data_IF_156180047208
#
_entry.id   IF_156180047208
#
_cell.length_a   1.000
_cell.length_b   1.000
_cell.length_c   1.000
_cell.angle_alpha   90.00
_cell.angle_beta   90.00
_cell.angle_gamma   90.00
#
_symmetry.space_group_name_H-M   'P 1'
#
loop_
_entity.id
_entity.type
_entity.pdbx_description
1 polymer ?
#
# COMPACT_ATOMS: atom_id res chain seq x y z
N UNK A 1 -21.95 3.46 2.93
CA UNK A 1 -20.88 3.22 3.80
C UNK A 1 -21.10 1.98 4.21
N UNK A 2 -22.03 1.27 3.75
CA UNK A 2 -21.80 -0.55 3.89
C UNK A 2 -20.65 -1.39 3.73
N UNK A 3 -19.98 -0.72 3.16
CA UNK A 3 -18.48 -1.91 2.78
C UNK A 3 -17.31 -1.06 2.82
N UNK A 4 -16.78 -0.30 4.10
CA UNK A 4 -15.86 -0.40 4.45
C UNK A 4 -15.06 -1.17 5.03
N UNK A 5 -13.82 -1.52 4.32
CA UNK A 5 -12.88 -2.96 4.78
C UNK A 5 -11.96 -2.20 6.30
N UNK A 6 -11.47 -0.97 6.29
CA UNK A 6 -11.10 0.18 7.12
C UNK A 6 -11.67 1.02 6.99
N UNK A 7 -11.93 1.59 8.27
CA UNK A 7 -12.48 3.55 9.06
C UNK A 7 -11.52 3.78 10.06
N UNK A 8 -10.99 4.90 9.61
CA UNK A 8 -9.95 5.55 10.45
C UNK A 8 -11.56 6.86 10.79
N UNK A 9 -11.38 7.31 11.87
CA UNK A 9 -11.86 8.03 12.92
C UNK A 9 -11.32 9.00 13.72
N UNK A 10 -10.87 10.49 13.58
CA UNK A 10 -10.12 11.04 14.72
C UNK A 10 -9.21 10.87 14.93
N UNK A 11 -7.96 10.30 13.53
CA UNK A 11 -6.78 9.94 14.08
C UNK A 11 -6.08 10.76 14.50
N UNK A 12 -5.19 11.32 15.60
CA UNK A 12 -4.08 11.75 15.85
C UNK A 12 -3.16 10.80 15.83
N UNK A 13 -1.69 11.44 15.70
CA UNK A 13 -0.19 10.78 15.67
C UNK A 13 0.84 12.48 15.60
N UNK A 14 1.67 12.18 16.74
CA UNK A 14 2.78 13.22 16.94
C UNK A 14 3.76 12.45 17.13
N UNK A 15 5.49 12.79 17.07
CA UNK A 15 6.38 12.43 17.33
C UNK A 15 7.21 13.48 18.16
N UNK A 16 7.19 13.71 19.19
CA UNK A 16 7.46 14.76 20.29
C UNK A 16 6.71 16.13 19.75
N UNK A 17 6.93 17.17 19.74
CA UNK A 17 6.20 18.65 19.69
C UNK A 17 5.50 18.62 17.76
N UNK A 18 6.47 17.59 16.86
CA UNK A 18 5.64 17.53 15.62
C UNK A 18 4.25 16.51 15.64
N UNK A 19 3.46 17.34 15.25
CA UNK A 19 1.68 16.49 14.85
C UNK A 19 2.10 16.27 13.47
N UNK A 20 1.99 15.56 12.66
CA UNK A 20 1.66 14.78 11.82
C UNK A 20 0.35 14.49 11.44
N UNK A 21 0.15 13.53 11.97
CA UNK A 21 -2.11 13.05 11.88
C UNK A 21 -2.62 14.32 13.04
N UNK A 22 -3.35 14.84 12.30
CA UNK A 22 -4.44 15.98 13.41
C UNK A 22 -5.95 16.03 13.22
N UNK A 23 -6.51 14.19 13.46
CA UNK A 23 -7.74 14.44 13.21
C UNK A 23 -8.08 13.71 11.60
N UNK A 24 -7.59 12.95 11.59
CA UNK A 24 -7.76 11.94 10.15
C UNK A 24 -9.20 11.24 9.87
N UNK A 25 -10.25 11.35 9.30
CA UNK A 25 -11.05 10.55 8.97
C UNK A 25 -10.96 10.02 7.38
N UNK A 26 -10.98 8.44 7.61
CA UNK A 26 -10.98 7.77 6.11
C UNK A 26 -11.98 6.47 6.17
N UNK A 27 -12.39 6.08 4.79
CA UNK A 27 -12.79 5.64 4.60
C UNK A 27 -12.52 4.76 3.31
N UNK A 28 -11.53 3.19 4.04
CA UNK A 28 -11.51 2.16 2.55
C UNK A 28 -12.16 1.61 2.26
N UNK A 29 -12.76 1.55 1.14
CA UNK A 29 -13.83 0.30 0.57
C UNK A 29 -13.04 -0.86 0.01
N UNK A 30 -14.20 -1.79 0.46
CA UNK A 30 -13.46 -3.18 0.04
C UNK A 30 -13.57 -3.52 -1.38
N UNK A 31 -12.62 -4.45 -1.86
CA UNK A 31 -12.27 -4.37 -3.44
C UNK A 31 -11.72 -3.12 -4.11
N UNK A 32 -11.26 -1.82 -4.10
CA UNK A 32 -11.23 -0.54 -4.69
C UNK A 32 -9.57 -0.44 -4.53
N UNK A 33 -9.33 0.10 -5.28
CA UNK A 33 -8.11 0.72 -5.10
C UNK A 33 -7.95 2.37 -4.84
N UNK A 34 -7.34 2.68 -3.48
CA UNK A 34 -7.67 4.32 -2.54
C UNK A 34 -6.33 4.73 -2.92
N UNK A 35 -6.41 5.65 -3.25
CA UNK A 35 -5.04 6.17 -3.27
C UNK A 35 -4.77 7.27 -2.21
N UNK A 36 -3.60 7.49 -1.65
CA UNK A 36 -3.31 8.92 -0.79
C UNK A 36 -2.58 9.29 -1.26
N UNK A 37 -2.65 10.93 -1.53
CA UNK A 37 -1.33 11.65 -2.34
C UNK A 37 -1.45 13.15 -1.12
N UNK A 38 -0.46 13.37 -1.33
CA UNK A 38 0.02 14.78 -0.59
C UNK A 38 1.43 14.38 -0.18
N UNK A 39 1.97 15.72 -0.24
CA UNK A 39 3.50 16.15 -0.18
C UNK A 39 3.87 15.63 0.64
N UNK A 40 5.50 15.52 0.25
CA UNK A 40 6.53 14.33 1.14
C UNK A 40 6.25 14.23 2.74
N UNK A 41 6.66 14.00 3.06
CA UNK A 41 6.34 14.09 4.60
C UNK A 41 5.19 14.47 5.53
N UNK A 42 4.07 14.60 4.76
CA UNK A 42 3.31 14.45 5.12
C UNK A 42 1.99 14.21 6.43
N UNK A 43 2.98 12.61 5.99
CA UNK A 43 2.47 11.57 7.41
C UNK A 43 1.33 10.30 6.89
N UNK A 44 1.25 10.25 5.55
CA UNK A 44 1.22 9.51 4.67
C UNK A 44 1.91 7.50 5.07
N UNK A 45 3.00 7.52 5.10
CA UNK A 45 3.26 6.51 5.60
C UNK A 45 3.31 6.00 7.47
N UNK A 46 2.77 7.23 8.32
CA UNK A 46 2.30 7.04 9.21
C UNK A 46 0.78 6.57 9.14
N UNK A 47 0.20 7.16 8.46
CA UNK A 47 -1.55 6.77 8.33
C UNK A 47 -1.18 4.99 8.19
N UNK A 48 -0.82 4.54 6.89
CA UNK A 48 -0.92 3.29 6.98
C UNK A 48 0.35 2.57 8.02
N UNK A 49 1.20 3.05 8.39
CA UNK A 49 2.00 2.82 9.87
C UNK A 49 0.66 2.02 10.78
N UNK A 50 -0.12 3.24 11.28
CA UNK A 50 -1.42 3.08 11.82
C UNK A 50 -2.09 2.09 11.77
N UNK A 51 -2.54 2.00 10.35
CA UNK A 51 -3.82 0.98 10.00
C UNK A 51 -3.20 -0.35 10.16
N UNK A 52 -1.68 -0.71 9.92
CA UNK A 52 -1.52 -2.29 10.22
C UNK A 52 -1.26 -2.31 11.75
N UNK A 53 -1.11 -1.02 12.59
CA UNK A 53 -0.94 -1.35 14.13
C UNK A 53 0.30 -1.42 14.50
N UNK A 54 1.58 -0.79 13.20
CA UNK A 54 2.61 -1.10 13.86
C UNK A 54 3.29 0.47 15.06
N UNK A 55 2.29 1.36 14.19
CA UNK A 55 2.40 2.67 14.96
C UNK A 55 1.06 2.58 16.12
N UNK A 56 0.84 3.03 17.34
CA UNK A 56 -0.12 3.21 17.89
C UNK A 56 -0.60 4.72 18.14
N UNK A 57 -1.81 5.20 17.69
CA UNK A 57 -2.21 6.14 17.99
C UNK A 57 -2.15 7.20 18.96
N UNK A 58 -2.20 7.95 18.94
CA UNK A 58 -2.00 9.07 19.99
C UNK A 58 -3.52 9.22 21.23
N UNK A 59 -4.69 9.49 19.87
CA UNK A 59 -5.88 9.67 19.87
C UNK A 59 -6.41 9.38 18.70
N UNK A 60 -7.86 9.04 18.44
CA UNK A 60 -8.73 8.11 17.61
C UNK A 60 -8.72 6.88 17.40
N UNK A 61 -9.70 6.23 16.55
CA UNK A 61 -9.54 4.71 16.44
C UNK A 61 -9.62 4.51 14.80
N UNK A 62 -9.14 2.79 14.58
CA UNK A 62 -9.48 2.60 13.44
C UNK A 62 -9.75 1.01 13.41
N UNK A 63 -10.71 0.81 12.69
CA UNK A 63 -11.08 -0.61 12.75
C UNK A 63 -10.94 -0.92 11.49
N UNK A 64 -10.78 -2.15 11.70
CA UNK A 64 -10.28 -3.44 10.53
C UNK A 64 -12.13 -3.88 10.50
N UNK A 65 -12.79 -3.85 9.56
CA UNK A 65 -13.87 -4.28 9.47
C UNK A 65 -15.11 -3.64 10.94
N UNK A 66 -15.26 -4.31 11.57
CA UNK A 66 -16.31 -4.30 12.89
C UNK A 66 -14.88 -4.30 14.18
N UNK A 67 -13.75 -4.62 13.84
CA UNK A 67 -12.84 -4.55 15.02
C UNK A 67 -11.84 -3.26 15.12
N UNK A 68 -11.95 -2.64 16.36
CA UNK A 68 -11.10 -1.52 16.65
C UNK A 68 -9.72 -2.36 17.30
N UNK A 69 -8.72 -2.21 15.96
CA UNK A 69 -7.37 -2.58 16.57
C UNK A 69 -6.85 -1.25 17.11
N UNK A 70 -7.43 -0.03 17.90
CA UNK A 70 -6.46 0.19 18.71
C UNK A 70 -6.65 0.04 19.72
N UNK A 71 -7.41 -0.91 20.72
CA UNK A 71 -7.91 -1.58 21.86
C UNK A 71 -7.32 -2.70 21.31
N UNK A 72 -7.01 -3.41 20.40
CA UNK A 72 -6.25 -5.06 20.72
C UNK A 72 -4.83 -5.11 21.49
N UNK A 73 -4.80 -6.24 21.67
CA UNK A 73 -3.44 -6.49 22.51
C UNK A 73 -2.94 -6.93 21.21
N UNK A 74 -1.28 -7.41 21.64
CA UNK A 74 -0.18 -7.96 20.46
C UNK A 74 -0.58 -9.17 19.73
N UNK A 75 -1.32 -9.84 20.47
CA UNK A 75 -2.01 -11.27 19.83
C UNK A 75 -3.16 -10.97 18.59
N UNK A 76 -4.11 -10.40 19.18
CA UNK A 76 -5.23 -9.79 18.76
C UNK A 76 -4.57 -9.28 17.03
N UNK A 77 -3.97 -7.93 17.81
CA UNK A 77 -3.38 -7.59 16.19
C UNK A 77 -2.42 -8.46 15.34
N UNK A 78 -1.54 -9.80 15.67
CA UNK A 78 -1.24 -10.54 14.75
C UNK A 78 -2.31 -10.79 14.00
N UNK A 79 -3.13 -11.53 14.66
CA UNK A 79 -4.28 -12.25 13.80
C UNK A 79 -4.86 -11.09 12.54
N UNK A 80 -5.11 -9.79 13.12
CA UNK A 80 -5.52 -8.95 11.87
C UNK A 80 -4.74 -8.70 10.64
N UNK A 81 -3.07 -8.67 11.32
CA UNK A 81 -2.35 -8.55 10.29
C UNK A 81 -2.00 -9.70 8.91
N UNK A 82 -2.58 -10.63 9.30
CA UNK A 82 -2.61 -11.65 8.71
C UNK A 82 -3.68 -11.45 7.45
N UNK A 83 -4.17 -10.13 7.61
CA UNK A 83 -5.36 -9.90 6.50
C UNK A 83 -4.45 -8.88 5.60
N UNK A 84 -3.85 -8.48 6.69
CA UNK A 84 -2.69 -7.29 5.49
C UNK A 84 -1.73 -7.39 4.65
N UNK A 85 -1.67 -7.24 3.39
CA UNK A 85 -0.06 -6.83 3.14
C UNK A 85 0.04 -5.86 3.23
N UNK A 86 1.78 -5.66 3.36
CA UNK A 86 1.67 -4.29 3.00
C UNK A 86 3.57 -4.56 2.00
N UNK A 87 3.37 -3.26 1.27
CA UNK A 87 4.95 -3.33 0.16
C UNK A 87 5.14 -2.03 0.58
N UNK A 88 6.20 -2.26 1.87
CA UNK A 88 7.27 -0.97 1.76
C UNK A 88 8.03 -0.07 0.78
N UNK A 89 8.50 0.92 0.99
CA UNK A 89 9.18 1.80 -0.01
C UNK A 89 10.46 0.97 -0.62
N UNK A 90 10.85 0.53 0.38
CA UNK A 90 12.34 -0.25 -0.49
C UNK A 90 12.48 -1.47 -0.70
N UNK A 91 10.56 -2.30 -0.66
CA UNK A 91 10.64 -3.86 -0.62
C UNK A 91 10.72 -4.01 1.10
N UNK A 92 11.79 -3.72 1.25
CA UNK A 92 12.54 -4.04 3.28
C UNK A 92 12.53 -5.95 2.83
N UNK A 93 13.17 -6.25 2.29
CA UNK A 93 13.16 -7.74 1.83
C UNK A 93 14.41 -8.51 3.07
N UNK A 94 14.67 -9.53 3.41
CA UNK A 94 15.69 -9.84 4.47
C UNK A 94 16.85 -10.37 4.19
N UNK A 95 18.09 -9.60 3.62
CA UNK A 95 19.42 -9.36 2.87
C UNK A 95 19.73 -10.67 2.94
N UNK A 96 19.80 -11.14 3.89
CA UNK A 96 20.22 -12.73 4.45
C UNK A 96 19.36 -13.99 4.04
N UNK A 97 18.42 -13.93 3.08
CA UNK A 97 17.38 -14.93 2.97
C UNK A 97 17.35 -14.57 1.41
N UNK A 98 17.43 -15.58 0.62
CA UNK A 98 17.05 -15.84 -0.67
C UNK A 98 15.72 -15.05 -1.35
N UNK A 99 15.40 -15.34 -2.15
CA UNK A 99 14.31 -14.53 -3.07
C UNK A 99 13.01 -15.74 -2.35
N UNK A 100 13.28 -17.07 -2.53
CA UNK A 100 12.51 -17.95 -1.86
C UNK A 100 11.96 -17.80 -0.49
N UNK A 101 13.12 -17.80 0.42
CA UNK A 101 12.87 -17.89 1.69
C UNK A 101 12.19 -16.41 2.12
N UNK A 102 12.17 -15.70 1.89
CA UNK A 102 11.70 -14.03 1.63
C UNK A 102 9.48 -14.01 1.28
N UNK A 103 9.64 -14.90 0.47
CA UNK A 103 8.51 -15.11 0.25
C UNK A 103 8.00 -16.52 1.11
N UNK A 104 8.67 -17.21 1.20
CA UNK A 104 8.16 -18.35 2.33
C UNK A 104 7.87 -18.03 3.39
N UNK A 105 8.64 -16.75 3.94
CA UNK A 105 8.81 -16.44 5.51
C UNK A 105 7.47 -16.53 6.08
N UNK A 106 6.42 -15.59 5.47
CA UNK A 106 4.76 -15.42 5.52
C UNK A 106 3.72 -16.53 6.15
N UNK A 107 4.34 -17.61 4.47
CA UNK A 107 3.66 -18.75 4.16
C UNK A 107 3.64 -19.65 5.84
N UNK A 108 5.02 -19.86 6.24
CA UNK A 108 5.71 -20.41 7.43
C UNK A 108 4.83 -19.96 9.04
N UNK A 109 5.47 -18.67 9.35
CA UNK A 109 5.07 -18.24 10.18
C UNK A 109 3.43 -17.41 10.21
N UNK A 110 2.55 -17.27 9.42
CA UNK A 110 1.40 -17.37 9.42
C UNK A 110 0.23 -17.90 9.14
N UNK A 111 0.30 -18.45 8.23
CA UNK A 111 -0.20 -20.09 7.65
C UNK A 111 0.87 -21.70 8.11
N UNK A 112 1.37 -21.20 9.03
CA UNK A 112 2.06 -23.01 9.60
C UNK A 112 2.46 -23.61 8.35
N UNK A 113 2.61 -23.33 7.23
CA UNK A 113 2.72 -24.33 5.89
C UNK A 113 4.25 -25.30 6.17
N UNK A 114 4.31 -26.17 6.33
CA UNK A 114 4.87 -27.22 6.72
C UNK A 114 6.17 -26.99 4.74
N UNK A 115 7.42 -26.82 5.14
CA UNK A 115 8.25 -27.21 4.11
C UNK A 115 8.34 -28.38 3.42
N UNK A 116 8.30 -28.38 2.19
CA UNK A 116 7.53 -29.80 1.07
C UNK A 116 7.36 -28.81 -0.43
N UNK A 117 7.07 -29.52 -1.19
CA UNK A 117 6.49 -29.80 -2.19
C UNK A 117 5.06 -28.61 -2.56
N UNK A 118 4.20 -28.33 -1.79
CA UNK A 118 3.22 -27.18 -1.57
C UNK A 118 3.85 -26.33 -1.04
N UNK A 119 4.63 -25.88 -0.09
CA UNK A 119 5.27 -24.53 -0.20
C UNK A 119 5.99 -24.08 -1.29
N UNK A 120 6.78 -24.68 -1.84
CA UNK A 120 7.75 -24.53 -3.00
C UNK A 120 6.80 -23.95 -4.19
N UNK A 121 5.77 -24.90 -4.82
CA UNK A 121 4.60 -24.76 -5.71
C UNK A 121 4.16 -23.46 -5.57
N UNK A 122 3.93 -22.81 -4.34
CA UNK A 122 3.21 -21.80 -3.85
C UNK A 122 4.05 -20.91 -4.25
N UNK A 123 5.52 -20.85 -3.85
CA UNK A 123 6.65 -19.77 -3.85
C UNK A 123 6.53 -19.69 -5.71
N UNK A 124 6.82 -20.94 -6.32
CA UNK A 124 6.81 -21.12 -8.00
C UNK A 124 5.54 -19.75 -8.28
N UNK A 125 4.12 -19.77 -8.19
CA UNK A 125 3.29 -19.53 -8.23
C UNK A 125 3.16 -18.04 -8.15
N UNK A 126 3.61 -17.60 -7.16
CA UNK A 126 3.69 -16.21 -6.78
C UNK A 126 4.95 -15.63 -7.71
N UNK A 127 6.25 -15.93 -7.53
CA UNK A 127 7.19 -15.41 -8.66
C UNK A 127 6.29 -15.38 -10.53
N UNK A 128 6.08 -16.33 -10.55
CA UNK A 128 5.42 -16.10 -11.98
C UNK A 128 4.16 -15.40 -12.22
N UNK A 129 3.60 -14.84 -10.93
CA UNK A 129 3.00 -14.09 -10.82
C UNK A 129 3.24 -12.50 -11.36
N UNK A 130 4.24 -12.15 -10.24
CA UNK A 130 5.04 -11.07 -10.73
C UNK A 130 6.26 -11.06 -11.98
N UNK A 131 6.25 -11.87 -12.65
CA UNK A 131 7.15 -12.30 -13.53
C UNK A 131 8.54 -12.24 -13.30
N UNK A 132 8.93 -13.21 -12.19
CA UNK A 132 10.25 -13.17 -11.55
C UNK A 132 10.48 -14.54 -11.54
N UNK A 133 9.84 -15.55 -12.57
CA UNK A 133 9.91 -16.92 -12.74
C UNK A 133 11.62 -17.48 -12.84
N UNK A 134 12.05 -18.19 -11.64
CA UNK A 134 13.78 -18.63 -12.21
C UNK A 134 14.63 -18.29 -10.89
N UNK A 135 13.97 -16.98 -10.17
CA UNK A 135 14.84 -16.36 -9.54
C UNK A 135 14.64 -16.39 -8.02
N UNK A 136 14.23 -17.65 -7.66
CA UNK A 136 13.91 -18.23 -6.34
C UNK A 136 15.31 -18.34 -5.56
N UNK A 137 16.30 -18.54 -6.05
CA UNK A 137 17.58 -18.89 -5.55
C UNK A 137 18.94 -17.60 -5.25
N UNK A 138 18.39 -16.70 -6.01
CA UNK A 138 18.79 -14.89 -5.91
C UNK A 138 18.60 -14.54 -4.51
N UNK A 139 19.92 -13.58 -4.00
CA UNK A 139 19.76 -13.18 -2.88
C UNK A 139 19.46 -11.38 -3.51
N UNK A 140 18.55 -10.73 -2.03
CA UNK A 140 18.21 -9.30 -2.36
C UNK A 140 19.54 -8.31 -2.82
N UNK A 141 20.71 -8.51 -3.08
CA UNK A 141 21.78 -7.97 -3.53
C UNK A 141 21.76 -7.83 -4.94
N UNK A 142 21.26 -9.27 -5.62
CA UNK A 142 21.74 -9.83 -6.94
C UNK A 142 20.37 -9.04 -7.97
N UNK A 143 19.35 -8.52 -7.39
CA UNK A 143 18.27 -7.68 -7.80
C UNK A 143 18.63 -6.71 -8.19
N UNK A 144 17.92 -5.93 -9.17
CA UNK A 144 17.44 -4.90 -9.66
C UNK A 144 16.33 -4.05 -8.85
N UNK A 145 16.35 -3.31 -8.47
CA UNK A 145 14.90 -2.25 -7.76
C UNK A 145 13.85 -2.57 -8.18
N UNK A 146 13.43 -2.84 -9.13
CA UNK A 146 11.90 -3.50 -9.58
C UNK A 146 11.82 -4.44 -9.39
N UNK A 147 12.99 -5.56 -9.52
CA UNK A 147 12.82 -7.31 -8.93
C UNK A 147 12.67 -7.18 -7.44
N UNK A 148 13.83 -6.20 -6.67
CA UNK A 148 12.92 -6.19 -4.96
C UNK A 148 11.47 -5.69 -4.88
N UNK A 149 11.68 -4.84 -5.79
CA UNK A 149 9.69 -4.52 -5.47
C UNK A 149 8.73 -5.85 -5.70
N UNK A 150 9.26 -6.12 -7.01
CA UNK A 150 7.83 -7.24 -7.34
C UNK A 150 7.99 -8.62 -6.36
N UNK A 151 9.34 -8.73 -5.96
CA UNK A 151 9.49 -9.80 -4.81
C UNK A 151 8.61 -9.32 -3.70
N UNK A 152 9.08 -8.05 -3.08
CA UNK A 152 8.25 -7.45 -2.01
C UNK A 152 6.77 -7.82 -1.93
N UNK A 153 6.02 -7.14 -3.39
CA UNK A 153 4.69 -7.76 -3.64
C UNK A 153 4.19 -9.06 -3.61
N UNK A 154 4.95 -9.83 -4.05
CA UNK A 154 4.95 -11.53 -4.03
C UNK A 154 4.98 -12.12 -2.45
N UNK A 155 5.83 -11.29 -1.71
CA UNK A 155 5.56 -12.06 -0.19
C UNK A 155 4.57 -11.13 0.27
N UNK A 156 4.09 -9.99 -0.12
CA UNK A 156 2.99 -9.13 0.56
C UNK A 156 1.58 -10.06 0.52
N UNK A 157 1.63 -10.62 -0.60
CA UNK A 157 0.21 -11.47 -1.53
C UNK A 157 0.42 -12.83 -0.66
N UNK A 158 1.67 -13.14 -0.45
CA UNK A 158 1.83 -15.03 -0.06
C UNK A 158 0.72 -15.49 0.40
N UNK A 159 0.06 -14.70 1.85
CA UNK A 159 -1.08 -15.08 2.47
C UNK A 159 -2.43 -15.04 2.23
N UNK A 160 -2.64 -14.21 0.84
CA UNK A 160 -4.07 -13.85 0.45
C UNK A 160 -4.87 -13.05 0.87
N UNK A 161 -4.12 -11.97 1.60
CA UNK A 161 -4.35 -10.93 2.92
C UNK A 161 -5.86 -10.03 2.09
N UNK A 162 -6.81 -9.59 2.27
CA UNK A 162 -7.84 -8.93 1.70
C UNK A 162 -7.54 -7.38 1.70
N UNK A 163 -6.20 -6.31 2.20
CA UNK A 163 -5.91 -5.49 1.88
C UNK A 163 -4.37 -5.51 1.71
N UNK A 164 -4.04 -5.23 0.76
CA UNK A 164 -2.30 -4.72 0.65
C UNK A 164 -2.21 -2.99 0.56
N UNK A 165 -1.59 -2.33 1.21
CA UNK A 165 -0.88 -1.46 1.70
C UNK A 165 0.53 -1.41 0.73
N UNK A 166 0.64 -0.39 -0.33
CA UNK A 166 1.63 0.32 -0.93
C UNK A 166 2.10 1.67 -0.50
N UNK A 167 3.65 1.58 0.12
CA UNK A 167 3.90 2.17 0.30
C UNK A 167 5.07 2.93 -0.44
N UNK A 168 4.35 4.34 -1.88
CA UNK A 168 5.20 4.53 -2.46
C UNK A 168 6.15 3.60 -3.32
N UNK A 169 5.26 2.58 -4.01
CA UNK A 169 5.66 1.55 -4.76
C UNK A 169 6.61 1.84 -5.59
N UNK A 170 6.54 2.77 -6.76
CA UNK A 170 7.07 3.24 -7.90
C UNK A 170 8.39 3.90 -7.71
N UNK A 171 8.26 4.57 -6.58
CA UNK A 171 9.52 5.64 -6.20
C UNK A 171 10.53 5.31 -6.10
N UNK A 172 11.81 5.47 -7.38
CA UNK A 172 12.95 5.23 -8.01
C UNK A 172 13.03 4.33 -8.69
N UNK A 173 11.93 4.70 -9.44
CA UNK A 173 12.24 3.41 -10.73
C UNK A 173 12.14 4.28 -12.27
N UNK A 174 12.52 3.43 -12.95
CA UNK A 174 12.17 4.63 -14.54
C UNK A 174 10.60 4.66 -14.61
N UNK A 175 10.14 5.25 -15.90
CA UNK A 175 8.58 5.07 -15.91
C UNK A 175 8.49 3.89 -16.42
N UNK A 176 8.84 3.44 -17.58
CA UNK A 176 8.66 1.85 -17.70
C UNK A 176 8.66 0.52 -16.75
N UNK A 177 9.28 0.68 -15.62
CA UNK A 177 9.18 0.07 -14.37
C UNK A 177 8.15 0.54 -13.59
N UNK A 178 7.97 1.63 -13.23
CA UNK A 178 6.85 2.42 -12.80
C UNK A 178 5.60 1.92 -13.36
N UNK A 179 5.45 1.95 -14.46
CA UNK A 179 3.95 1.48 -15.40
C UNK A 179 3.85 -0.21 -15.08
N UNK A 180 4.94 -0.92 -14.73
CA UNK A 180 5.19 -2.46 -14.43
C UNK A 180 4.52 -2.78 -13.23
N UNK A 181 4.68 -2.32 -11.93
CA UNK A 181 4.51 -2.10 -11.08
C UNK A 181 2.84 -1.67 -10.37
N UNK A 182 2.47 -0.71 -11.07
CA UNK A 182 1.35 0.15 -11.40
C UNK A 182 0.17 -1.07 -12.18
N UNK A 183 0.64 -2.12 -12.97
CA UNK A 183 -0.06 -2.99 -13.73
C UNK A 183 -0.23 -4.27 -12.91
N UNK A 184 0.79 -4.52 -11.66
CA UNK A 184 0.59 -5.44 -10.89
C UNK A 184 -0.28 -5.09 -9.78
N UNK A 185 0.04 -4.02 -9.59
CA UNK A 185 -1.13 -3.41 -8.58
C UNK A 185 -2.65 -3.80 -9.18
N UNK A 186 -3.12 -2.77 -10.13
CA UNK A 186 -4.35 -3.24 -10.87
C UNK A 186 -4.27 -4.97 -10.89
N UNK A 187 -3.88 -5.94 -11.28
CA UNK A 187 -3.55 -7.18 -10.84
C UNK A 187 -4.30 -8.07 -9.75
N UNK A 188 -3.32 -7.58 -8.68
CA UNK A 188 -3.76 -7.41 -7.07
C UNK A 188 -5.03 -6.84 -6.66
N UNK A 189 -6.15 -6.39 -7.29
CA UNK A 189 -6.90 -5.55 -6.92
C UNK A 189 -7.94 -6.60 -8.04
N UNK A 190 -8.08 -6.49 -9.15
CA UNK A 190 -8.97 -6.82 -9.99
C UNK A 190 -8.73 -8.45 -10.23
N UNK A 191 -8.03 -9.30 -10.77
CA UNK A 191 -7.53 -10.62 -10.71
C UNK A 191 -7.80 -11.00 -9.05
N UNK A 192 -6.87 -10.89 -8.12
CA UNK A 192 -7.35 -11.48 -6.98
C UNK A 192 -8.55 -11.01 -6.24
N UNK A 193 -8.86 -10.14 -6.37
CA UNK A 193 -9.91 -9.36 -5.60
C UNK A 193 -9.40 -9.18 -4.28
N UNK A 194 -8.76 -8.32 -4.09
CA UNK A 194 -7.35 -8.05 -3.33
C UNK A 194 -8.46 -6.23 -3.23
N UNK A 195 -7.94 -5.69 -2.30
CA UNK A 195 -8.63 -4.48 -1.21
C UNK A 195 -7.40 -3.73 -1.58
N UNK A 196 -6.76 -2.11 -2.28
CA UNK A 196 -5.46 -2.09 -2.45
C UNK A 196 -5.59 -0.11 -1.70
N UNK A 197 -4.49 0.15 -1.14
CA UNK A 197 -4.17 1.31 -0.41
C UNK A 197 -2.89 2.00 -1.17
N UNK A 198 -2.69 2.78 -1.90
CA UNK A 198 -1.43 2.81 -2.72
C UNK A 198 -1.11 4.67 -2.03
N UNK A 199 0.02 4.41 -1.25
CA UNK A 199 0.85 6.18 -1.07
C UNK A 199 1.68 5.79 -2.32
N UNK A 200 1.22 7.67 -3.19
CA UNK A 200 1.91 7.83 -4.56
C UNK A 200 2.38 9.59 -4.42
N UNK A 201 3.28 9.67 -5.16
CA UNK A 201 3.24 11.37 -5.44
C UNK A 201 2.70 11.53 -7.31
N UNK A 202 2.81 10.64 -7.54
CA UNK A 202 2.87 10.23 -9.05
C UNK A 202 1.46 10.34 -9.92
N UNK A 203 0.92 11.77 -9.82
CA UNK A 203 -0.47 12.26 -10.11
C UNK A 203 -1.31 11.54 -10.95
N UNK A 204 -0.35 11.21 -12.31
CA UNK A 204 -0.76 10.68 -13.74
C UNK A 204 -1.04 9.08 -13.26
N UNK A 205 -0.09 8.16 -12.35
CA UNK A 205 -0.23 7.11 -12.08
C UNK A 205 -1.73 6.76 -11.28
N UNK A 206 -1.94 7.23 -10.12
CA UNK A 206 -3.02 7.68 -9.46
C UNK A 206 -4.60 7.90 -10.16
N UNK A 207 -4.62 9.05 -11.20
CA UNK A 207 -5.49 9.16 -11.84
C UNK A 207 -5.83 8.29 -12.99
N UNK A 208 -4.76 7.07 -13.04
CA UNK A 208 -5.36 6.29 -14.38
C UNK A 208 -5.72 4.51 -13.40
N UNK A 209 -5.56 4.45 -12.40
CA UNK A 209 -5.04 3.22 -11.65
C UNK A 209 -6.47 3.52 -10.22
N UNK A 210 -6.65 4.42 -9.88
CA UNK A 210 -7.26 4.65 -8.44
C UNK A 210 -8.56 4.69 -8.97
N UNK A 211 -9.72 4.09 -7.94
CA UNK A 211 -11.02 4.42 -8.10
C UNK A 211 -11.07 5.47 -7.10
N UNK A 212 -10.72 5.51 -5.73
CA UNK A 212 -10.82 7.31 -4.54
C UNK A 212 -9.58 7.41 -4.41
N UNK A 213 -9.20 8.40 -4.53
CA UNK A 213 -8.20 9.59 -3.92
C UNK A 213 -8.75 10.63 -2.92
N UNK A 214 -7.65 10.36 -1.77
CA UNK A 214 -7.55 10.99 -0.48
C UNK A 214 -6.55 11.90 -0.39
N UNK A 215 -6.21 13.35 -0.26
CA UNK A 215 -5.34 13.90 -0.30
C UNK A 215 -5.24 14.08 1.24
N UNK A 216 -3.98 14.34 1.40
CA UNK A 216 -3.82 13.67 2.75
C UNK A 216 -2.65 15.56 2.74
N UNK A 217 -3.37 16.86 3.59
CA UNK A 217 -2.70 17.77 3.65
C UNK A 217 -2.70 18.24 5.11
N UNK A 218 -1.67 18.93 5.64
CA UNK A 218 -2.05 19.40 7.04
C UNK A 218 -2.15 18.67 8.37
N UNK A 219 -1.96 17.03 8.30
CA UNK A 219 -1.94 16.45 9.15
C UNK A 219 -3.64 16.29 8.87
N UNK A 220 -4.55 16.16 8.18
CA UNK A 220 -6.07 16.14 7.29
C UNK A 220 -6.23 15.30 6.24
N UNK A 221 -7.52 14.81 6.16
CA UNK A 221 -8.03 14.11 4.58
C UNK A 221 -8.88 15.35 4.45
N UNK A 222 -8.63 16.62 3.59
CA UNK A 222 -8.75 17.84 2.77
C UNK A 222 -10.11 17.34 1.92
N UNK A 223 -9.53 16.34 0.93
CA UNK A 223 -10.56 15.48 -0.45
C UNK A 223 -10.52 14.30 -0.11
N UNK A 224 -11.30 13.60 -0.40
CA UNK A 224 -11.67 12.18 -0.79
C UNK A 224 -13.13 11.83 -1.88
N UNK A 225 -12.85 11.62 -2.99
CA UNK A 225 -13.86 11.00 -4.03
C UNK A 225 -13.00 10.27 -5.22
N UNK A 226 -13.47 10.01 -6.57
CA UNK A 226 -13.13 9.29 -7.05
C UNK A 226 -12.32 10.32 -7.80
N UNK A 227 -11.70 9.79 -8.77
CA UNK A 227 -10.72 10.61 -9.74
C UNK A 227 -11.23 11.86 -10.66
N UNK A 228 -12.41 11.85 -10.80
CA UNK A 228 -13.23 12.83 -11.71
C UNK A 228 -13.84 13.93 -11.34
N UNK A 229 -14.40 13.62 -9.44
CA UNK A 229 -14.22 14.55 -8.32
C UNK A 229 -13.18 15.14 -8.17
N UNK A 230 -12.14 14.64 -8.13
CA UNK A 230 -10.59 15.63 -8.04
C UNK A 230 -10.33 16.14 -9.16
N UNK A 231 -10.57 15.64 -10.23
CA UNK A 231 -10.46 16.86 -11.29
C UNK A 231 -11.68 18.27 -11.60
N UNK A 232 -12.59 17.41 -11.32
CA UNK A 232 -13.69 18.66 -11.08
C UNK A 232 -13.69 19.78 -10.12
N UNK A 233 -12.95 19.64 -9.07
CA UNK A 233 -12.92 19.92 -7.46
C UNK A 233 -12.18 21.43 -7.52
N UNK A 234 -12.77 22.37 -6.85
CA UNK A 234 -12.38 24.04 -6.85
C UNK A 234 -11.53 23.96 -5.20
N UNK A 235 -10.50 22.67 -5.22
CA UNK A 235 -10.21 22.80 -4.15
C UNK A 235 -8.53 23.32 -4.46
N UNK A 236 -8.27 24.30 -3.74
CA UNK A 236 -6.95 25.03 -4.79
C UNK A 236 -6.19 23.96 -4.36
N UNK A 237 -5.50 23.44 -3.39
CA UNK A 237 -4.40 22.65 -2.79
C UNK A 237 -4.42 21.21 -3.75
N UNK A 238 -5.71 20.69 -4.07
CA UNK A 238 -5.90 19.67 -5.19
C UNK A 238 -5.47 19.90 -7.07
N UNK A 239 -6.42 21.19 -6.85
CA UNK A 239 -5.63 21.85 -8.20
C UNK A 239 -4.36 22.15 -8.35
N UNK A 240 -3.38 22.50 -7.28
CA UNK A 240 -2.10 22.77 -7.59
C UNK A 240 -0.95 21.09 -7.92
N UNK A 241 -1.54 20.28 -7.19
CA UNK A 241 -1.06 19.06 -7.37
C UNK A 241 -1.36 18.55 -8.45
N UNK A 242 -2.69 18.56 -8.98
CA UNK A 242 -2.49 18.13 -10.45
C UNK A 242 -2.40 18.91 -10.90
N UNK A 243 -2.27 20.31 -11.36
CA UNK A 243 -1.93 21.04 -12.62
C UNK A 243 -0.17 20.83 -12.54
N UNK A 244 0.33 20.88 -11.22
CA UNK A 244 1.63 20.28 -11.85
C UNK A 244 2.26 19.05 -12.23
N UNK A 245 1.64 18.20 -11.97
CA UNK A 245 1.71 16.77 -12.32
C UNK A 245 1.82 16.34 -13.92
N UNK A 246 0.38 17.11 -14.77
CA UNK A 246 -0.07 17.30 -15.84
C UNK A 246 1.19 18.06 -16.73
N UNK A 247 1.78 19.12 -16.16
CA UNK A 247 2.65 20.24 -16.59
C UNK A 247 3.88 19.28 -16.55
N UNK A 248 4.38 18.49 -16.00
CA UNK A 248 5.58 17.45 -15.76
C UNK A 248 5.95 16.54 -16.88
N UNK A 249 4.74 15.66 -17.58
CA UNK A 249 4.44 15.12 -18.45
C UNK A 249 4.33 16.24 -19.85
N UNK A 250 4.22 16.99 -20.06
CA UNK A 250 3.77 17.53 -21.48
C UNK A 250 2.19 17.66 -21.90
N UNK A 251 1.50 17.50 -21.14
CA UNK A 251 0.02 17.20 -21.79
C UNK A 251 -0.46 18.67 -21.25
N UNK A 252 -0.12 19.49 -22.63
CA UNK A 252 -0.98 20.61 -22.81
C UNK A 252 -2.37 20.22 -23.48
N UNK A 253 -3.45 20.79 -23.13
CA UNK A 253 -4.61 20.45 -23.56
C UNK A 253 -4.97 20.54 -25.26
N UNK A 254 -5.24 19.55 -25.72
CA UNK A 254 -5.60 19.55 -27.33
C UNK A 254 -7.45 19.33 -26.56
#
# INVERSE_FOLDING_TARGET
MENAIVRVRDLYKSFGEHKILNGVDLDIEEGRITAVIGKSGTGKSVLLKNIIGILKPDKGEIFFRDSDITKMNKEELLEIRKNIGYLFQDAALFDFMSVEDNIKFPLVEQLGMKNGRELSDRVAELLELVGLPGTEKKFPSELSGGMRKRVGLARAIAVKPKIVLFDEPTTGLDPILAESIDALIDMVNKELSMTCVVISHDIASVFRHADKIALLYDGVIQFCGTPDEAYASDHEVLKHFISNSFREFGAEKR
#
